data_IF_782547483837
#
_entry.id   IF_782547483837
#
_cell.length_a   1.000
_cell.length_b   1.000
_cell.length_c   1.000
_cell.angle_alpha   90.00
_cell.angle_beta   90.00
_cell.angle_gamma   90.00
#
_symmetry.space_group_name_H-M   'P 1'
#
loop_
_entity.id
_entity.type
_entity.pdbx_description
1 polymer ?
#
# COMPACT_ATOMS: atom_id res chain seq x y z
N UNK A 1 14.29 -4.82 -3.53
CA UNK A 1 14.05 -3.91 -2.24
C UNK A 1 12.53 -4.32 -1.58
N UNK A 2 12.66 -4.42 -0.27
CA UNK A 2 11.58 -5.02 0.33
C UNK A 2 10.84 -3.69 1.43
N UNK A 3 9.45 -3.66 1.02
CA UNK A 3 9.11 -2.69 1.61
C UNK A 3 7.63 -2.45 3.01
N UNK A 4 7.97 -1.83 3.74
CA UNK A 4 7.31 -1.75 4.47
C UNK A 4 5.85 -0.73 4.64
N UNK A 5 4.90 -1.48 3.86
CA UNK A 5 3.37 -1.00 3.66
C UNK A 5 2.52 -0.37 4.57
N UNK A 6 1.66 0.88 4.00
CA UNK A 6 0.85 1.05 4.65
C UNK A 6 -0.80 0.04 5.29
N UNK A 7 -1.43 0.29 6.24
CA UNK A 7 -2.67 -0.45 6.03
C UNK A 7 -3.65 0.38 6.88
N UNK A 8 -4.51 0.41 5.81
CA UNK A 8 -5.81 1.00 6.20
C UNK A 8 -6.52 -0.09 7.26
N UNK A 9 -7.52 0.37 7.78
CA UNK A 9 -8.45 -0.10 9.12
C UNK A 9 -9.79 -0.30 8.75
N UNK A 10 -9.93 0.46 7.38
CA UNK A 10 -12.15 0.71 7.56
C UNK A 10 -12.59 -0.10 8.02
N UNK A 11 -13.53 0.52 8.55
CA UNK A 11 -14.58 -0.77 8.90
C UNK A 11 -15.22 -1.59 8.17
N UNK A 12 -15.55 -1.54 7.12
CA UNK A 12 -15.86 -2.76 5.82
C UNK A 12 -15.11 -3.85 6.07
N UNK A 13 -13.59 -3.51 5.84
CA UNK A 13 -12.93 -4.60 6.46
C UNK A 13 -12.66 -5.60 6.88
N UNK A 14 -12.42 -7.08 6.41
CA UNK A 14 -12.20 -8.30 7.48
C UNK A 14 -11.00 -7.94 8.91
N UNK A 15 -11.62 -9.09 9.91
CA UNK A 15 -10.91 -8.49 11.02
C UNK A 15 -10.15 -9.70 11.22
N UNK A 16 -9.27 -9.71 11.72
CA UNK A 16 -7.85 -9.97 12.34
C UNK A 16 -7.42 -10.98 11.35
N UNK A 17 -6.97 -12.66 11.17
CA UNK A 17 -6.87 -13.66 10.34
C UNK A 17 -7.40 -13.69 9.33
N UNK A 18 -8.72 -13.85 9.05
CA UNK A 18 -9.49 -13.72 8.44
C UNK A 18 -9.35 -12.77 7.33
N UNK A 19 -8.66 -11.96 7.54
CA UNK A 19 -8.28 -10.85 6.23
C UNK A 19 -7.10 -11.35 5.91
N UNK A 20 -6.83 -11.33 4.46
CA UNK A 20 -5.66 -11.26 3.66
C UNK A 20 -4.73 -10.05 4.13
N UNK A 21 -4.97 -8.81 4.49
CA UNK A 21 -4.16 -7.82 4.59
C UNK A 21 -3.31 -7.79 6.00
N UNK A 22 -4.04 -8.73 7.28
CA UNK A 22 -3.94 -9.12 8.14
C UNK A 22 -2.78 -10.38 8.15
N UNK A 23 -2.92 -10.99 7.21
CA UNK A 23 -2.10 -12.57 7.10
C UNK A 23 -0.89 -12.02 5.99
N UNK A 24 -0.90 -10.73 5.05
CA UNK A 24 0.79 -10.46 4.36
C UNK A 24 0.95 -9.63 5.36
N UNK A 25 0.29 -8.42 6.39
CA UNK A 25 1.15 -8.11 7.26
C UNK A 25 1.95 -8.56 8.48
N UNK A 26 1.05 -9.97 9.09
CA UNK A 26 1.92 -10.75 9.81
C UNK A 26 3.28 -12.11 9.11
N UNK A 27 2.85 -11.89 7.68
CA UNK A 27 3.71 -12.93 6.87
C UNK A 27 4.81 -11.96 6.53
N UNK A 28 5.09 -10.54 6.23
CA UNK A 28 6.12 -9.63 6.52
C UNK A 28 7.20 -9.53 7.16
N UNK A 29 6.30 -9.02 8.42
CA UNK A 29 7.68 -9.18 9.81
C UNK A 29 6.48 -10.24 11.09
N UNK A 30 7.43 -10.94 11.88
CA UNK A 30 7.20 -11.72 12.90
C UNK A 30 6.68 -10.76 13.64
N UNK A 31 7.15 -10.10 14.48
CA UNK A 31 7.22 -8.70 15.43
C UNK A 31 5.46 -8.25 15.31
N UNK A 32 5.03 -7.87 14.15
CA UNK A 32 3.63 -7.53 14.06
C UNK A 32 2.66 -8.17 14.73
N UNK A 33 1.89 -7.81 15.89
CA UNK A 33 1.10 -8.76 16.71
C UNK A 33 -0.73 -8.32 15.83
N UNK A 34 -1.20 -9.12 15.28
CA UNK A 34 -2.63 -8.77 14.93
C UNK A 34 -3.86 -8.99 15.61
N UNK A 35 -4.30 -7.40 15.97
CA UNK A 35 -5.50 -7.69 16.69
C UNK A 35 -6.37 -8.32 16.22
N UNK A 36 -7.41 -9.44 16.65
CA UNK A 36 -8.60 -10.34 16.06
C UNK A 36 -9.73 -9.39 16.03
N UNK A 37 -9.93 -8.55 16.66
CA UNK A 37 -11.29 -7.71 16.48
C UNK A 37 -11.13 -6.60 15.69
N UNK A 38 -9.97 -5.92 15.24
CA UNK A 38 -8.96 -4.88 14.31
C UNK A 38 -9.66 -5.72 12.85
N UNK A 39 -10.56 -4.28 11.89
CA UNK A 39 -10.49 -4.65 10.13
C UNK A 39 -8.76 -4.09 9.85
N UNK A 40 -8.54 -4.87 9.17
CA UNK A 40 -7.40 -4.48 8.03
C UNK A 40 -8.09 -4.84 6.80
N UNK A 41 -8.69 -3.53 6.19
CA UNK A 41 -9.33 -3.54 4.98
C UNK A 41 -8.22 -3.60 3.63
N UNK A 42 -7.55 -2.53 3.91
CA UNK A 42 -6.33 -2.31 2.49
C UNK A 42 -4.76 -2.33 2.86
N UNK A 43 -4.26 -3.44 2.17
CA UNK A 43 -3.05 -2.97 2.19
C UNK A 43 -2.54 -2.03 0.91
N UNK A 44 -1.44 -0.90 1.51
CA UNK A 44 -1.33 0.27 0.08
C UNK A 44 0.44 0.40 -0.24
N UNK A 45 0.44 0.26 -1.65
CA UNK A 45 1.66 -0.23 -1.92
C UNK A 45 2.13 0.97 -3.11
N UNK A 46 3.24 1.70 -2.62
CA UNK A 46 3.60 3.06 -3.37
C UNK A 46 4.08 4.64 -2.77
N UNK A 47 3.63 5.50 -3.32
CA UNK A 47 4.20 6.66 -2.96
C UNK A 47 3.47 7.57 -2.56
N UNK A 48 1.50 7.11 -2.28
CA UNK A 48 0.96 7.83 -1.82
C UNK A 48 0.58 8.29 -0.58
N UNK A 49 0.75 9.76 -0.53
CA UNK A 49 0.60 10.82 0.78
C UNK A 49 0.09 10.33 1.95
N UNK A 50 -1.37 9.55 1.90
CA UNK A 50 -1.58 9.17 3.01
C UNK A 50 -1.88 7.56 3.50
N UNK A 51 -0.93 7.50 2.73
CA UNK A 51 -0.61 5.82 2.66
C UNK A 51 1.01 5.41 2.49
N UNK A 52 2.16 6.11 2.76
CA UNK A 52 3.28 6.32 2.03
C UNK A 52 4.06 4.57 2.39
N UNK A 53 4.26 4.23 1.61
CA UNK A 53 5.49 2.72 1.68
C UNK A 53 7.18 3.49 2.08
N UNK A 54 7.73 2.69 2.81
CA UNK A 54 8.97 3.26 2.99
C UNK A 54 10.02 1.50 2.98
N UNK A 55 10.83 1.88 2.44
CA UNK A 55 12.27 0.56 2.05
C UNK A 55 12.29 0.44 3.42
N UNK A 56 12.23 -1.30 3.62
CA UNK A 56 12.20 -1.74 4.77
C UNK A 56 13.88 -1.58 5.61
N UNK A 57 15.01 -1.37 4.33
CA UNK A 57 16.49 -1.51 5.03
C UNK A 57 17.15 0.00 5.13
N UNK A 58 16.30 0.97 4.74
CA UNK A 58 16.87 2.02 4.83
C UNK A 58 16.09 3.45 6.08
N UNK A 59 14.47 2.71 6.19
CA UNK A 59 13.42 3.59 6.33
C UNK A 59 13.08 4.91 5.71
N UNK A 60 14.03 4.93 4.51
CA UNK A 60 13.65 6.25 3.75
C UNK A 60 11.60 6.00 3.32
N UNK A 61 11.02 7.13 2.67
CA UNK A 61 10.18 6.74 2.19
C UNK A 61 10.10 6.18 0.31
N UNK A 62 9.40 5.88 -0.01
CA UNK A 62 9.84 5.13 -1.25
C UNK A 62 9.56 6.30 -2.23
N UNK A 63 8.88 7.40 -1.98
CA UNK A 63 8.74 8.32 -2.95
C UNK A 63 9.88 9.56 -2.68
N UNK A 64 10.78 9.35 -1.90
CA UNK A 64 12.22 10.08 -1.83
C UNK A 64 13.13 9.58 -2.47
N UNK A 65 12.60 8.02 -2.26
CA UNK A 65 13.93 6.72 -2.83
C UNK A 65 13.62 7.23 -4.49
N UNK A 66 12.75 6.71 -5.05
CA UNK A 66 12.53 7.39 -6.55
C UNK A 66 13.05 8.62 -6.77
N UNK A 67 12.64 10.05 -6.15
CA UNK A 67 13.05 10.81 -5.90
C UNK A 67 14.77 11.38 -6.85
N UNK A 68 15.44 10.55 -5.64
CA UNK A 68 16.79 10.60 -5.36
C UNK A 68 17.28 9.68 -7.05
N UNK A 69 16.67 8.72 -6.82
CA UNK A 69 16.80 7.57 -7.96
C UNK A 69 15.98 7.65 -9.42
N UNK A 70 15.63 8.07 -10.02
CA UNK A 70 14.32 8.84 -10.72
C UNK A 70 14.41 7.14 -12.02
N UNK A 71 15.80 6.86 -12.28
CA UNK A 71 15.82 5.49 -13.32
C UNK A 71 15.05 4.37 -12.84
N UNK A 72 14.56 4.16 -11.51
CA UNK A 72 14.01 3.17 -11.45
C UNK A 72 12.65 2.81 -11.72
N UNK A 73 12.06 3.98 -12.29
CA UNK A 73 10.68 4.06 -13.34
C UNK A 73 10.97 3.73 -14.65
N UNK A 74 12.85 3.49 -14.78
CA UNK A 74 12.11 3.21 -16.69
C UNK A 74 12.24 4.79 -17.75
N UNK A 75 12.54 4.98 -18.44
CA UNK A 75 12.79 5.97 -19.53
C UNK A 75 11.51 5.91 -20.03
N UNK A 76 10.85 5.33 -20.54
CA UNK A 76 9.53 5.36 -20.94
C UNK A 76 8.07 5.60 -20.15
N UNK A 77 8.35 5.41 -18.89
CA UNK A 77 7.71 5.00 -17.85
C UNK A 77 7.55 7.35 -17.49
N UNK A 78 8.95 7.40 -17.56
CA UNK A 78 9.26 9.06 -16.77
C UNK A 78 8.61 10.02 -18.20
N UNK A 79 8.43 9.72 -19.76
CA UNK A 79 8.60 10.51 -20.49
C UNK A 79 6.93 10.85 -20.22
N UNK A 80 5.85 9.95 -19.90
CA UNK A 80 4.78 9.49 -20.25
C UNK A 80 3.85 10.77 -18.75
N UNK A 81 4.78 10.02 -17.18
CA UNK A 81 3.89 10.02 -16.35
C UNK A 81 5.20 10.90 -15.16
N UNK A 82 6.06 11.23 -15.91
CA UNK A 82 7.38 12.24 -15.20
C UNK A 82 8.06 11.61 -13.66
N UNK A 83 8.63 11.92 -13.19
CA UNK A 83 9.60 10.89 -12.12
C UNK A 83 8.41 10.66 -10.92
N UNK A 84 7.39 10.28 -11.05
CA UNK A 84 6.22 9.59 -9.91
C UNK A 84 5.78 8.34 -10.55
N UNK A 85 5.94 7.58 -9.41
CA UNK A 85 5.30 6.42 -9.63
C UNK A 85 3.57 6.31 -9.96
N UNK A 86 2.97 5.85 -11.77
CA UNK A 86 1.91 6.24 -11.99
C UNK A 86 0.72 5.72 -11.56
N UNK A 87 1.07 4.98 -10.32
CA UNK A 87 -0.35 3.92 -9.83
C UNK A 87 -0.32 4.00 -8.27
N UNK A 88 -1.23 3.17 -7.98
CA UNK A 88 -1.33 2.60 -6.50
C UNK A 88 -1.68 1.42 -6.94
N UNK A 89 -1.02 0.73 -6.12
CA UNK A 89 -1.25 -0.91 -5.70
C UNK A 89 -1.70 -1.33 -4.69
N UNK A 90 -2.92 -1.88 -4.29
CA UNK A 90 -4.22 -2.07 -3.06
C UNK A 90 -3.60 -3.63 -2.78
N UNK A 91 -4.37 -4.94 -1.79
CA UNK A 91 -4.46 -5.55 -1.40
C UNK A 91 -5.78 -4.77 -0.77
N UNK A 92 -7.10 -5.67 -0.93
CA UNK A 92 -8.33 -5.53 -0.15
C UNK A 92 -8.68 -6.84 0.28
N UNK A 93 -9.42 -6.11 1.75
CA UNK A 93 -10.01 -7.47 2.33
C UNK A 93 -11.15 -7.57 2.94
N UNK A 94 -12.19 -7.61 1.48
CA UNK A 94 -13.62 -7.23 2.14
C UNK A 94 -14.69 -8.00 3.04
N UNK A 95 -14.90 -7.73 4.10
CA UNK A 95 -16.61 -7.97 4.91
C UNK A 95 -17.62 -7.86 4.60
N UNK A 96 -17.66 -6.12 4.46
CA UNK A 96 -19.15 -5.36 4.43
C UNK A 96 -19.01 -4.96 2.69
N UNK A 97 -19.95 -5.27 1.93
CA UNK A 97 -20.26 -4.38 1.32
C UNK A 97 -19.56 -2.61 1.00
N UNK A 98 -19.35 -2.18 -0.32
CA UNK A 98 -18.56 -0.74 -0.16
C UNK A 98 -19.76 0.07 -0.92
N UNK A 99 -19.48 1.05 -1.19
CA UNK A 99 -20.35 1.95 -2.00
C UNK A 99 -20.11 1.53 -3.42
N UNK A 100 -21.53 1.76 -3.64
CA UNK A 100 -21.26 2.01 -5.59
C UNK A 100 -20.78 3.06 -5.84
N UNK A 101 -19.66 2.75 -6.33
CA UNK A 101 -18.99 3.99 -6.64
C UNK A 101 -18.64 4.36 -8.64
N UNK A 102 -18.48 5.25 -9.00
CA UNK A 102 -18.01 5.90 -9.99
C UNK A 102 -17.12 6.82 -10.11
N UNK A 103 -15.68 6.47 -10.78
CA UNK A 103 -14.26 7.18 -11.27
C UNK A 103 -14.94 8.67 -12.14
N UNK A 104 -14.24 9.75 -12.39
CA UNK A 104 -14.23 10.37 -13.32
C UNK A 104 -13.39 10.20 -14.46
N UNK A 105 -13.42 10.84 -15.96
CA UNK A 105 -12.80 10.93 -17.05
C UNK A 105 -11.68 12.16 -16.37
N UNK A 106 -10.80 11.65 -17.50
CA UNK A 106 -9.24 12.95 -17.25
C UNK A 106 -9.51 14.39 -17.75
#
# INVERSE_FOLDING_TARGET
MELKCSVQNYAWGKKGLASSVARLLKGASSEVIIDNEKPYAELWMGTHVNGPSFVLKSGQSLDEYIRENPEVLGEEVRKVFGDRLPFLFKVLSVQKALSIQAHPDK
#
